data_IF_139695700639
#
_entry.id   IF_139695700639
#
_cell.length_a   1.000
_cell.length_b   1.000
_cell.length_c   1.000
_cell.angle_alpha   90.00
_cell.angle_beta   90.00
_cell.angle_gamma   90.00
#
_symmetry.space_group_name_H-M   'P 1'
#
loop_
_entity.id
_entity.type
_entity.pdbx_description
1 polymer ?
#
# COMPACT_ATOMS: atom_id res chain seq x y z
N UNK A 1 -22.48 4.15 -2.32
CA UNK A 1 -22.67 4.03 -0.79
C UNK A 1 -21.93 2.51 -1.36
N UNK A 2 -20.47 2.70 -0.55
CA UNK A 2 -19.51 1.56 -0.73
C UNK A 2 -20.12 0.43 0.43
N UNK A 3 -19.97 -0.82 -0.06
CA UNK A 3 -20.36 -1.60 0.77
C UNK A 3 -19.17 -2.37 1.95
N UNK A 4 -19.63 -3.43 2.28
CA UNK A 4 -18.03 -3.47 3.07
C UNK A 4 -17.18 -4.73 2.61
N UNK A 5 -17.49 -5.22 1.65
CA UNK A 5 -16.62 -6.04 0.36
C UNK A 5 -15.93 -5.27 -0.48
N UNK A 6 -16.14 -4.06 -0.74
CA UNK A 6 -15.26 -3.42 -1.02
C UNK A 6 -14.45 -1.96 -0.47
N UNK A 7 -14.93 -2.41 0.70
CA UNK A 7 -14.30 -1.59 1.52
C UNK A 7 -12.68 -2.38 2.01
N UNK A 8 -13.03 -3.62 2.44
CA UNK A 8 -11.53 -4.91 2.76
C UNK A 8 -10.83 -5.25 1.34
N UNK A 9 -11.48 -4.79 0.36
CA UNK A 9 -10.72 -5.20 -0.92
C UNK A 9 -10.12 -4.09 -1.41
N UNK A 10 -9.87 -2.78 -1.04
CA UNK A 10 -9.69 -1.64 -0.71
C UNK A 10 -8.44 -1.48 0.31
N UNK A 11 -8.69 -2.21 0.88
CA UNK A 11 -7.62 -2.35 2.16
C UNK A 11 -6.81 -3.28 1.76
N UNK A 12 -7.21 -4.23 0.99
CA UNK A 12 -6.11 -5.34 0.78
C UNK A 12 -5.03 -4.69 -0.69
N UNK A 13 -5.68 -4.17 -1.18
CA UNK A 13 -5.00 -3.79 -2.59
C UNK A 13 -3.66 -2.28 -1.96
N UNK A 14 -4.51 -1.32 -0.71
CA UNK A 14 -3.63 -0.71 -0.22
C UNK A 14 -2.70 -1.44 0.77
N UNK A 15 -2.84 -2.28 1.36
CA UNK A 15 -1.78 -2.95 2.06
C UNK A 15 -0.91 -3.89 1.48
N UNK A 16 -0.70 -3.95 -0.22
CA UNK A 16 -0.11 -4.52 -1.31
C UNK A 16 0.70 -3.45 -1.85
N UNK A 17 -0.01 -2.28 -2.23
CA UNK A 17 0.87 -1.69 -2.70
C UNK A 17 1.76 -0.37 -2.21
N UNK A 18 1.54 -0.64 -0.10
CA UNK A 18 2.71 -0.21 0.57
C UNK A 18 4.03 -1.10 0.96
N UNK A 19 3.52 -2.18 -0.19
CA UNK A 19 5.07 -3.39 0.18
C UNK A 19 6.12 -2.77 -1.20
N UNK A 20 7.19 -2.48 -1.18
CA UNK A 20 8.68 -2.26 -1.82
C UNK A 20 7.99 -3.13 -2.94
N UNK A 21 8.39 -2.45 -4.15
CA UNK A 21 8.42 -2.71 -5.98
C UNK A 21 7.09 -3.53 -5.65
N UNK A 22 5.99 -3.46 -5.70
CA UNK A 22 4.83 -4.14 -5.62
C UNK A 22 4.48 -4.34 -7.37
N UNK A 23 4.47 -3.32 -7.63
CA UNK A 23 4.16 -2.99 -9.48
C UNK A 23 4.93 -4.01 -10.12
N UNK A 24 6.29 -5.17 -9.48
CA UNK A 24 6.83 -5.95 -10.09
C UNK A 24 6.29 -7.16 -10.08
N UNK A 25 6.37 -7.63 -8.51
CA UNK A 25 6.06 -8.67 -7.87
C UNK A 25 4.54 -8.52 -7.72
N UNK A 26 3.94 -8.00 -8.12
CA UNK A 26 2.35 -8.57 -8.45
C UNK A 26 2.23 -9.59 -10.02
N UNK A 27 3.62 -9.24 -10.40
CA UNK A 27 3.46 -10.23 -11.81
C UNK A 27 3.89 -11.38 -11.64
N UNK A 28 4.96 -11.75 -10.19
CA UNK A 28 5.18 -12.87 -9.75
C UNK A 28 4.07 -13.91 -9.43
N UNK A 29 3.70 -14.93 -9.71
CA UNK A 29 2.28 -15.85 -9.30
C UNK A 29 2.41 -15.97 -8.00
N UNK A 30 4.06 -16.88 -7.67
CA UNK A 30 4.47 -16.80 -6.39
C UNK A 30 4.15 -16.20 -5.17
N UNK A 31 4.62 -15.01 -5.26
CA UNK A 31 4.28 -13.86 -4.79
C UNK A 31 2.76 -13.32 -4.43
N UNK A 32 2.30 -13.36 -5.63
CA UNK A 32 0.99 -13.01 -5.58
C UNK A 32 0.35 -14.26 -4.65
N UNK A 33 0.27 -14.93 -5.05
CA UNK A 33 -0.35 -16.50 -4.57
C UNK A 33 -0.05 -15.73 -2.99
N UNK A 34 0.89 -15.84 -2.44
CA UNK A 34 1.06 -15.73 -0.68
C UNK A 34 0.48 -14.60 -0.67
N UNK A 35 0.51 -13.39 -0.82
CA UNK A 35 -0.49 -12.14 -0.84
C UNK A 35 -1.62 -12.73 -0.61
N UNK A 36 -3.02 -13.54 -1.29
CA UNK A 36 -3.96 -14.07 -1.47
C UNK A 36 -3.93 -14.57 -0.11
N UNK A 37 -2.83 -15.81 -0.02
CA UNK A 37 -3.45 -16.92 1.06
C UNK A 37 -3.05 -15.86 2.77
N UNK A 38 -2.27 -14.93 2.18
CA UNK A 38 -2.23 -13.92 3.66
C UNK A 38 -3.41 -13.06 4.02
N UNK A 39 -4.42 -12.65 2.95
CA UNK A 39 -5.53 -11.95 3.02
C UNK A 39 -6.66 -12.72 3.35
N UNK A 40 -6.30 -14.36 2.77
CA UNK A 40 -7.70 -14.70 3.37
C UNK A 40 -7.34 -15.38 4.66
N UNK A 41 -6.50 -15.49 5.19
CA UNK A 41 -5.62 -15.69 6.50
C UNK A 41 -6.21 -14.73 7.63
N UNK A 42 -6.53 -13.40 7.07
CA UNK A 42 -6.27 -12.21 7.84
C UNK A 42 -7.27 -12.03 8.81
N UNK A 43 -8.23 -12.81 9.20
CA UNK A 43 -9.61 -13.08 10.06
C UNK A 43 -10.26 -11.45 9.70
N UNK A 44 -10.02 -10.72 8.38
CA UNK A 44 -11.20 -9.80 7.85
C UNK A 44 -12.12 -10.11 6.75
N UNK A 45 -12.24 -11.35 6.48
CA UNK A 45 -13.17 -12.50 6.28
C UNK A 45 -13.05 -11.92 4.54
N UNK A 46 -11.67 -11.44 4.13
CA UNK A 46 -11.50 -11.77 2.57
C UNK A 46 -11.87 -13.00 1.96
N UNK A 47 -12.76 -13.14 0.93
CA UNK A 47 -12.63 -14.55 -0.14
C UNK A 47 -11.82 -14.77 -0.85
N UNK A 48 -11.55 -16.08 -1.43
CA UNK A 48 -10.91 -16.07 -2.68
C UNK A 48 -11.00 -15.25 -3.95
N UNK A 49 -12.13 -14.98 -3.94
CA UNK A 49 -12.89 -14.12 -5.07
C UNK A 49 -12.63 -13.08 -4.98
N UNK A 50 -12.75 -12.03 -3.89
CA UNK A 50 -12.13 -10.86 -3.43
C UNK A 50 -10.07 -10.62 -3.58
N UNK A 51 -9.66 -11.90 -3.16
CA UNK A 51 -8.15 -11.88 -3.12
C UNK A 51 -8.05 -11.59 -5.02
N UNK A 52 -8.53 -12.31 -5.65
CA UNK A 52 -7.94 -13.18 -7.10
C UNK A 52 -8.14 -11.50 -7.84
N UNK A 53 -9.63 -10.95 -7.85
CA UNK A 53 -9.90 -9.62 -7.75
C UNK A 53 -9.14 -8.80 -7.87
N UNK A 54 -8.65 -8.53 -6.30
CA UNK A 54 -7.55 -7.74 -6.03
C UNK A 54 -6.47 -8.20 -6.72
N UNK A 55 -5.54 -9.04 -7.12
CA UNK A 55 -4.59 -9.19 -7.93
C UNK A 55 -4.83 -8.96 -9.70
N UNK A 56 -5.96 -9.25 -9.78
CA UNK A 56 -6.09 -9.01 -11.04
C UNK A 56 -5.95 -7.13 -11.34
N UNK A 57 -6.96 -7.13 -10.55
CA UNK A 57 -6.90 -4.94 -10.50
C UNK A 57 -5.57 -4.61 -10.32
N UNK A 58 -4.42 -5.34 -9.25
CA UNK A 58 -3.80 -4.24 -9.20
C UNK A 58 -2.51 -4.92 -10.68
N UNK A 59 -2.39 -5.98 -11.02
CA UNK A 59 -1.59 -6.38 -12.25
C UNK A 59 -1.92 -5.14 -13.34
N UNK A 60 -3.46 -4.74 -13.64
CA UNK A 60 -4.54 -4.22 -14.32
C UNK A 60 -2.83 -2.66 -14.16
N UNK A 61 -3.52 -2.21 -12.72
CA UNK A 61 -3.13 -0.56 -12.35
C UNK A 61 -1.56 -0.78 -13.11
N UNK A 62 -0.92 -2.15 -12.56
CA UNK A 62 0.76 -1.78 -12.60
C UNK A 62 1.52 -2.04 -13.95
N UNK A 63 0.13 -2.06 -14.69
CA UNK A 63 0.78 -1.84 -16.69
C UNK A 63 1.08 -0.54 -16.81
N UNK A 64 0.44 0.54 -16.06
CA UNK A 64 0.05 2.40 -16.35
C UNK A 64 1.03 2.81 -14.87
N UNK A 65 1.95 1.46 -13.99
CA UNK A 65 3.00 2.87 -13.03
C UNK A 65 4.03 3.16 -13.52
N UNK A 66 3.73 4.43 -13.72
CA UNK A 66 5.00 5.10 -14.20
C UNK A 66 6.43 5.20 -13.13
N UNK A 67 7.08 4.43 -13.44
CA UNK A 67 8.43 4.30 -11.90
C UNK A 67 9.26 5.05 -12.02
N UNK A 68 9.06 6.44 -13.16
CA UNK A 68 10.04 8.13 -13.10
C UNK A 68 8.99 9.02 -11.69
N UNK A 69 7.64 8.61 -11.93
CA UNK A 69 7.05 9.28 -10.56
C UNK A 69 7.14 8.46 -9.58
N UNK A 70 7.03 7.24 -9.57
CA UNK A 70 6.50 6.38 -8.19
C UNK A 70 5.42 6.71 -7.51
N UNK A 71 4.19 7.25 -8.13
CA UNK A 71 2.82 7.44 -7.92
C UNK A 71 2.25 5.77 -8.03
N UNK A 72 1.34 5.42 -7.09
CA UNK A 72 0.46 4.81 -6.86
C UNK A 72 -0.90 5.59 -6.32
N UNK A 73 -1.89 4.78 -6.82
CA UNK A 73 -2.97 5.41 -6.00
C UNK A 73 -3.78 4.61 -4.72
N UNK A 74 -3.97 5.69 -4.12
CA UNK A 74 -4.07 5.49 -2.19
C UNK A 74 -6.23 5.54 -1.90
N UNK A 75 -6.52 4.46 -1.95
CA UNK A 75 -8.22 4.27 -1.79
C UNK A 75 -8.96 4.90 -3.21
N UNK A 76 -9.40 6.14 -2.67
CA UNK A 76 -9.71 6.80 -3.84
C UNK A 76 -9.00 7.62 -5.07
N UNK A 77 -9.83 7.72 -5.70
CA UNK A 77 -8.71 8.43 -7.79
C UNK A 77 -8.06 9.32 -7.47
N UNK A 78 -8.42 10.48 -6.46
CA UNK A 78 -7.94 11.86 -6.17
C UNK A 78 -6.88 11.38 -5.15
N UNK A 79 -6.57 10.32 -4.37
CA UNK A 79 -5.32 10.63 -3.43
C UNK A 79 -4.58 9.41 -3.75
N UNK A 80 -3.09 10.07 -3.80
CA UNK A 80 -2.07 8.93 -4.26
C UNK A 80 -0.77 9.12 -3.52
N UNK A 81 -0.01 7.93 -3.49
CA UNK A 81 0.81 7.83 -2.45
C UNK A 81 2.24 7.56 -3.50
N UNK A 82 3.40 8.11 -2.97
CA UNK A 82 4.50 7.75 -3.45
C UNK A 82 6.14 7.37 -2.90
N UNK A 83 6.21 6.78 -2.91
CA UNK A 83 8.20 6.78 -2.37
C UNK A 83 9.17 7.67 -1.92
N UNK A 84 9.27 7.96 -3.76
CA UNK A 84 9.72 9.17 -4.22
C UNK A 84 9.26 10.58 -4.32
N UNK A 85 8.46 10.77 -3.94
CA UNK A 85 7.62 12.41 -4.14
C UNK A 85 8.52 13.07 -3.21
N UNK A 86 8.63 13.00 -1.99
CA UNK A 86 9.20 13.71 -1.43
C UNK A 86 10.93 13.26 -1.29
N UNK A 87 12.27 14.24 -1.87
CA UNK A 87 13.50 14.11 -1.83
C UNK A 87 13.94 13.04 -0.71
N UNK A 88 14.73 12.59 -0.74
CA UNK A 88 15.08 11.24 0.58
C UNK A 88 16.09 12.56 1.70
N UNK A 89 16.38 13.42 1.39
CA UNK A 89 17.12 14.38 1.98
C UNK A 89 16.51 15.33 2.87
N UNK A 90 15.72 15.75 2.04
CA UNK A 90 14.34 16.43 2.87
C UNK A 90 13.66 15.73 3.70
N UNK A 91 13.46 14.65 3.48
CA UNK A 91 12.95 13.63 4.08
C UNK A 91 13.17 13.12 5.32
N UNK A 92 15.14 12.80 5.34
CA UNK A 92 15.79 12.71 6.58
C UNK A 92 15.74 14.30 7.49
N UNK A 93 16.00 15.08 6.73
CA UNK A 93 15.70 16.72 7.57
C UNK A 93 14.52 17.32 8.39
N UNK A 94 13.80 16.63 7.82
CA UNK A 94 11.71 16.84 8.47
C UNK A 94 12.07 15.84 9.61
N UNK A 95 12.31 14.74 9.24
CA UNK A 95 12.36 13.51 10.46
C UNK A 95 13.70 13.93 11.64
N UNK A 96 14.87 14.55 11.49
CA UNK A 96 15.54 15.51 12.52
C UNK A 96 15.47 16.36 13.47
N UNK A 97 14.92 16.98 11.93
CA UNK A 97 14.18 18.24 12.88
C UNK A 97 12.67 18.31 13.94
N UNK A 98 12.35 17.02 13.65
CA UNK A 98 10.55 16.71 14.48
C UNK A 98 11.50 15.96 15.41
N UNK A 99 12.60 14.91 15.84
CA UNK A 99 12.98 14.55 16.64
C UNK A 99 12.39 14.57 18.54
N UNK A 100 13.28 15.71 19.16
CA UNK A 100 12.99 17.02 19.80
C UNK A 100 11.90 17.07 20.24
N UNK A 101 10.69 17.15 19.39
CA UNK A 101 9.17 16.69 19.46
C UNK A 101 8.54 15.53 20.43
N UNK A 102 9.24 15.09 19.35
CA UNK A 102 8.77 13.28 19.84
C UNK A 102 9.31 12.71 20.70
N UNK A 103 10.72 12.92 21.22
CA UNK A 103 11.57 12.15 22.13
C UNK A 103 11.37 12.90 23.40
N UNK A 104 10.03 13.42 23.69
CA UNK A 104 9.58 14.00 25.16
C UNK A 104 9.72 13.11 26.25
N UNK A 105 9.87 12.99 27.30
CA UNK A 105 9.58 12.12 28.46
C UNK A 105 8.37 11.43 28.92
N UNK A 106 8.45 10.67 29.36
CA UNK A 106 6.81 9.41 28.89
C UNK A 106 5.86 10.58 29.98
N UNK A 107 6.20 11.08 30.93
CA UNK A 107 5.47 12.09 31.77
C UNK A 107 4.72 12.92 30.90
N UNK A 108 5.49 13.41 29.54
CA UNK A 108 4.92 14.34 28.83
C UNK A 108 4.24 14.40 27.63
N UNK A 109 4.09 12.98 27.29
CA UNK A 109 3.46 12.51 26.37
C UNK A 109 1.91 12.13 26.92
#
# INVERSE_FOLDING_TARGET
>A
LTTLCEFKMMALMNAITDKRDWHRKVFEDEISDKWKKEAIESNQGVTEAMANWCIDELRYSAKTFDEGTGIAKAYDADVVKSDTAVPHDLKEALKNAVRPLEDVPASAK
#
